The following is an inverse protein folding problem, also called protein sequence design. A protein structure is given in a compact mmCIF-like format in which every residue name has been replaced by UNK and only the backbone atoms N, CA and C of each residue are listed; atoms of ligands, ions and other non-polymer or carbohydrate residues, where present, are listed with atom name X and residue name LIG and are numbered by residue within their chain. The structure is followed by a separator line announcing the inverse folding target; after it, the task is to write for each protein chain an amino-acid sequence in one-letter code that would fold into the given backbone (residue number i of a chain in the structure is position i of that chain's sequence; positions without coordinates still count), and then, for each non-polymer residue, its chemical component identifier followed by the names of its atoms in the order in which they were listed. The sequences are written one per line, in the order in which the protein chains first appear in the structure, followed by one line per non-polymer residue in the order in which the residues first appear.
data_IF_336960264986
#
_entry.id   IF_336960264986
#
_cell.length_a   1.000
_cell.length_b   1.000
_cell.length_c   1.000
_cell.angle_alpha   90.00
_cell.angle_beta   90.00
_cell.angle_gamma   90.00
#
_symmetry.space_group_name_H-M   'P 1'
#
loop_
_entity.id
_entity.type
_entity.pdbx_description
1 polymer ?
#
# COMPACT_ATOMS: atom_id res chain seq x y z
N UNK A 1 36.26 12.81 18.31
CA UNK A 1 34.91 13.21 18.12
C UNK A 1 34.52 13.51 16.44
N UNK A 2 35.29 14.30 15.47
CA UNK A 2 34.92 14.05 14.47
C UNK A 2 34.27 12.53 13.52
N UNK A 3 35.75 11.64 13.77
CA UNK A 3 35.38 10.35 13.21
C UNK A 3 34.37 9.19 13.92
N UNK A 4 34.26 10.10 15.16
CA UNK A 4 32.56 9.16 15.97
C UNK A 4 31.27 9.84 15.01
N UNK A 5 31.73 11.09 15.61
CA UNK A 5 30.43 11.61 14.70
C UNK A 5 29.93 11.25 12.97
N UNK A 6 31.31 10.80 12.28
CA UNK A 6 30.55 10.08 10.97
C UNK A 6 30.20 8.90 11.05
N UNK A 7 31.09 8.20 12.21
CA UNK A 7 30.29 6.90 12.33
C UNK A 7 29.10 6.79 12.68
N UNK A 8 28.25 7.73 13.70
CA UNK A 8 27.21 7.88 13.98
C UNK A 8 26.58 8.11 12.83
N UNK A 9 26.47 9.23 12.00
CA UNK A 9 25.83 9.37 10.65
C UNK A 9 25.52 8.31 9.53
N UNK A 10 26.73 7.37 9.73
CA UNK A 10 26.72 6.39 8.82
C UNK A 10 25.67 5.29 9.47
N UNK A 11 25.26 5.31 10.67
CA UNK A 11 24.36 4.07 11.18
C UNK A 11 22.89 4.87 11.05
N UNK A 12 22.64 6.18 11.20
CA UNK A 12 22.08 6.78 10.93
C UNK A 12 21.21 6.16 9.20
N UNK A 13 22.08 6.21 8.10
CA UNK A 13 21.94 5.92 7.13
C UNK A 13 20.76 4.24 6.50
N UNK A 14 21.69 3.66 7.41
CA UNK A 14 21.20 1.93 6.85
C UNK A 14 20.29 1.77 7.80
N UNK A 15 19.70 2.38 8.99
CA UNK A 15 18.29 1.96 9.42
C UNK A 15 16.91 2.41 7.93
N UNK A 16 17.41 3.37 7.26
CA UNK A 16 16.56 3.35 6.24
C UNK A 16 16.52 2.49 5.39
N UNK A 17 17.49 2.14 5.06
CA UNK A 17 17.80 0.93 3.84
C UNK A 17 17.01 -0.07 4.04
N UNK A 18 17.32 -0.98 5.26
CA UNK A 18 17.05 -1.90 5.27
C UNK A 18 15.29 -2.66 5.69
N UNK A 19 14.72 -1.22 6.49
CA UNK A 19 13.42 -1.37 5.91
C UNK A 19 12.78 -1.84 4.62
N UNK A 20 13.38 -0.70 3.93
CA UNK A 20 12.99 -1.18 2.42
C UNK A 20 13.04 -1.95 1.79
N UNK A 21 14.60 -2.59 2.04
CA UNK A 21 15.19 -3.75 1.58
C UNK A 21 13.75 -4.96 2.30
N UNK A 22 13.83 -5.29 3.17
CA UNK A 22 12.65 -6.04 4.33
C UNK A 22 11.66 -6.21 2.85
N UNK A 23 10.77 -5.04 2.76
CA UNK A 23 9.47 -4.73 1.93
C UNK A 23 9.58 -5.20 0.43
N UNK A 24 10.88 -5.14 -0.32
CA UNK A 24 11.26 -5.32 -1.47
C UNK A 24 10.97 -7.25 -1.54
N UNK A 25 11.33 -7.90 -0.38
CA UNK A 25 11.30 -9.13 -0.11
C UNK A 25 9.64 -10.05 -0.26
N UNK A 26 8.69 -8.57 0.57
CA UNK A 26 7.62 -8.96 0.98
C UNK A 26 6.69 -8.59 0.00
N UNK A 27 6.57 -8.04 -1.57
CA UNK A 27 5.98 -8.01 -2.38
C UNK A 27 5.67 -9.14 -2.63
N UNK A 28 6.22 -9.68 -2.72
CA UNK A 28 5.71 -11.18 -3.35
C UNK A 28 4.75 -12.13 -2.49
N UNK A 29 4.81 -12.39 -1.19
CA UNK A 29 4.49 -12.89 -0.54
C UNK A 29 2.52 -11.75 -0.70
N UNK A 30 2.87 -10.15 -0.83
CA UNK A 30 1.43 -9.64 -1.12
C UNK A 30 0.57 -10.09 -2.18
N UNK A 31 1.36 -10.46 -3.39
CA UNK A 31 1.21 -11.04 -4.81
C UNK A 31 0.31 -12.02 -4.48
N UNK A 32 0.96 -13.32 -3.98
CA UNK A 32 0.05 -14.14 -3.84
C UNK A 32 -0.98 -14.08 -2.07
N UNK A 33 -0.53 -13.38 -1.71
CA UNK A 33 -2.10 -13.02 -0.83
C UNK A 33 -3.64 -12.59 -1.86
N UNK A 34 -2.95 -11.60 -2.37
CA UNK A 34 -3.87 -10.85 -3.31
C UNK A 34 -4.58 -11.74 -4.14
N UNK A 35 -3.63 -12.68 -5.18
CA UNK A 35 -4.13 -13.78 -5.61
C UNK A 35 -5.31 -15.05 -4.73
N UNK A 36 -5.17 -15.28 -3.51
CA UNK A 36 -5.80 -16.23 -2.58
C UNK A 36 -7.07 -15.43 -2.28
N UNK A 37 -7.26 -14.27 -2.18
CA UNK A 37 -7.66 -13.07 -1.76
C UNK A 37 -9.29 -13.52 -3.57
N UNK A 38 -8.88 -13.11 -4.27
CA UNK A 38 -9.47 -13.24 -5.78
C UNK A 38 -9.81 -14.91 -6.00
N UNK A 39 -9.17 -15.84 -5.34
CA UNK A 39 -10.07 -17.01 -5.23
C UNK A 39 -11.05 -17.30 -3.83
N UNK A 40 -11.29 -16.73 -2.85
CA UNK A 40 -11.83 -16.67 -2.34
C UNK A 40 -13.60 -16.80 -2.35
N UNK A 41 -14.14 -17.71 -1.98
CA UNK A 41 -16.08 -17.90 -2.68
C UNK A 41 -16.84 -17.74 -1.29
N UNK A 42 -16.34 -17.14 -0.31
CA UNK A 42 -16.85 -16.73 0.85
C UNK A 42 -16.89 -15.53 1.04
N UNK A 43 -18.04 -14.32 0.23
CA UNK A 43 -17.86 -12.84 0.41
C UNK A 43 -17.90 -12.26 1.88
N UNK A 44 -17.92 -12.91 3.00
CA UNK A 44 -17.86 -12.77 3.79
C UNK A 44 -16.64 -12.35 4.35
N UNK A 45 -16.11 -13.79 4.63
CA UNK A 45 -14.35 -13.69 4.36
C UNK A 45 -13.58 -12.83 3.44
N UNK A 46 -14.07 -12.52 1.88
CA UNK A 46 -13.48 -11.66 1.37
C UNK A 46 -13.72 -10.53 2.04
N UNK A 47 -14.71 -9.81 2.55
CA UNK A 47 -14.87 -8.56 3.00
C UNK A 47 -14.07 -8.43 4.32
N UNK A 48 -13.89 -9.48 4.97
CA UNK A 48 -12.82 -9.00 6.66
C UNK A 48 -11.59 -8.97 5.45
N UNK A 49 -11.05 -9.89 5.12
CA UNK A 49 -9.63 -9.95 4.86
C UNK A 49 -9.15 -8.79 4.04
N UNK A 50 -10.17 -8.18 3.09
CA UNK A 50 -9.82 -6.81 2.21
C UNK A 50 -9.31 -5.58 2.94
N UNK A 51 -10.74 -5.50 4.23
CA UNK A 51 -10.35 -4.70 5.28
C UNK A 51 -9.36 -4.39 5.87
N UNK A 52 -9.01 -5.83 6.54
CA UNK A 52 -7.96 -6.29 7.14
C UNK A 52 -6.73 -5.68 6.40
N UNK A 53 -5.88 -6.07 4.89
CA UNK A 53 -5.14 -6.30 4.32
C UNK A 53 -5.12 -5.03 3.92
N UNK A 54 -5.82 -4.00 4.03
CA UNK A 54 -5.77 -2.44 3.39
C UNK A 54 -4.97 -1.64 4.34
N UNK A 55 -5.45 -2.48 5.73
CA UNK A 55 -4.71 -1.33 6.65
C UNK A 55 -2.95 -1.79 6.80
N UNK A 56 -2.88 -3.61 6.54
CA UNK A 56 -1.36 -4.01 6.46
C UNK A 56 -1.01 -2.96 5.24
N UNK A 57 -1.14 -3.00 4.17
CA UNK A 57 -1.13 -2.52 3.03
C UNK A 57 0.05 -1.08 3.66
N UNK A 58 -1.22 -0.46 4.22
CA UNK A 58 -1.04 1.46 4.49
C UNK A 58 0.16 1.14 5.54
N UNK A 59 0.55 0.11 6.47
CA UNK A 59 1.65 0.18 7.04
C UNK A 59 2.94 0.13 6.97
N UNK A 60 2.79 -0.94 5.43
CA UNK A 60 4.26 -0.97 4.55
C UNK A 60 4.44 0.01 3.98
N UNK A 61 3.47 0.74 3.26
CA UNK A 61 4.03 2.06 2.41
C UNK A 61 4.88 2.54 3.56
N UNK A 62 3.66 3.00 4.86
CA UNK A 62 4.69 3.96 5.91
C UNK A 62 6.12 3.56 5.65
N UNK A 63 6.38 2.41 5.70
CA UNK A 63 7.73 2.23 5.51
C UNK A 63 8.45 1.86 4.43
N UNK A 64 7.80 2.23 3.14
CA UNK A 64 8.47 2.32 2.11
C UNK A 64 7.83 3.14 1.22
N UNK A 65 7.04 4.52 1.31
CA UNK A 65 6.91 5.18 1.12
C UNK A 65 6.59 5.44 -0.81
N UNK A 66 7.45 4.97 -1.07
CA UNK A 66 7.46 5.25 -2.99
C UNK A 66 7.63 3.83 -3.86
N UNK A 67 7.34 2.63 -2.35
CA UNK A 67 7.52 1.48 -3.62
C UNK A 67 5.90 1.42 -4.51
N UNK A 68 6.30 1.65 -5.85
CA UNK A 68 5.32 1.56 -7.03
C UNK A 68 4.41 0.90 -7.16
N UNK A 69 4.38 -0.56 -6.49
CA UNK A 69 4.22 -1.65 -6.24
C UNK A 69 2.91 -2.05 -5.08
N UNK A 70 3.48 -1.44 -3.79
CA UNK A 70 1.97 -1.39 -2.67
C UNK A 70 1.58 -0.33 -2.96
N UNK A 71 1.80 0.75 -3.59
CA UNK A 71 0.61 1.73 -3.65
C UNK A 71 -0.15 1.48 -4.83
N UNK A 72 0.54 0.83 -5.52
CA UNK A 72 -1.47 0.00 -7.12
C UNK A 72 -1.85 -0.86 -6.32
N UNK A 73 -1.65 -1.75 -5.74
CA UNK A 73 -2.20 -2.69 -4.71
C UNK A 73 -3.31 -2.38 -3.74
N UNK A 74 -2.45 -1.08 -2.98
CA UNK A 74 -3.68 -0.11 -2.06
C UNK A 74 -4.35 0.16 -2.75
N UNK A 75 -4.45 1.53 -4.22
CA UNK A 75 -5.18 1.30 -5.03
C UNK A 75 -5.80 0.72 -5.30
N UNK A 76 -6.03 -0.59 -6.03
CA UNK A 76 -6.66 -1.90 -6.32
C UNK A 76 -7.34 -2.04 -5.00
N UNK A 77 -6.94 -2.44 -4.09
CA UNK A 77 -7.43 -2.75 -2.84
C UNK A 77 -8.61 -1.71 -2.30
N UNK A 78 -8.66 -0.82 -2.32
CA UNK A 78 -9.29 0.43 -1.91
C UNK A 78 -10.72 0.19 -3.10
N UNK A 79 -10.32 0.55 -4.38
CA UNK A 79 -11.34 0.26 -5.09
C UNK A 79 -11.82 -0.85 -5.29
N UNK A 80 -11.39 -2.13 -5.46
CA UNK A 80 -12.73 -2.95 -5.18
C UNK A 80 -13.01 -3.62 -3.98
N UNK A 81 -12.34 -2.86 -2.32
CA UNK A 81 -13.36 -2.78 -1.09
C UNK A 81 -14.64 -1.90 -1.75
N UNK A 82 -14.45 -0.48 -1.99
CA UNK A 82 -15.41 -0.05 -2.35
C UNK A 82 -16.64 -0.39 -2.78
N UNK A 83 -16.20 -0.93 -4.16
CA UNK A 83 -17.16 -1.60 -5.15
C UNK A 83 -17.83 -2.66 -4.64
N UNK A 84 -17.12 -3.79 -4.18
CA UNK A 84 -17.84 -4.90 -3.92
C UNK A 84 -18.43 -4.98 -2.49
N UNK A 85 -18.29 -4.00 -1.75
CA UNK A 85 -18.80 -4.43 -0.14
C UNK A 85 -19.41 -3.32 0.56
N UNK A 86 -19.08 -2.65 -0.02
CA UNK A 86 -19.72 -0.56 0.48
C UNK A 86 -20.64 0.15 -0.06
N UNK A 87 -20.44 0.67 -1.41
CA UNK A 87 -20.87 1.06 -2.52
C UNK A 87 -22.79 1.02 -2.67
N UNK A 88 -23.17 0.07 -2.23
CA UNK A 88 -24.28 -0.67 -2.53
C UNK A 88 -25.19 -0.11 -1.22
N UNK A 89 -24.30 -0.19 -0.39
CA UNK A 89 -24.96 0.11 1.18
C UNK A 89 -24.95 1.50 2.06
N UNK A 90 -23.73 2.18 1.42
CA UNK A 90 -23.50 3.60 1.59
C UNK A 90 -22.27 4.27 0.86
N UNK A 91 -22.72 5.02 -0.31
CA UNK A 91 -22.85 5.77 -1.43
C UNK A 91 -21.65 6.95 -0.90
N UNK A 92 -21.78 7.59 0.35
CA UNK A 92 -21.00 8.74 0.63
C UNK A 92 -19.37 7.72 1.27
N UNK A 93 -19.73 7.02 2.37
CA UNK A 93 -18.32 6.31 2.86
C UNK A 93 -17.78 5.26 1.91
N UNK A 94 -18.40 5.04 0.50
CA UNK A 94 -17.62 4.58 -0.50
C UNK A 94 -16.99 5.88 -1.36
N UNK A 95 -17.15 6.63 -1.12
CA UNK A 95 -16.78 8.22 -2.20
C UNK A 95 -15.36 7.59 -1.36
N UNK A 96 -15.53 8.05 0.19
CA UNK A 96 -14.16 8.23 1.03
C UNK A 96 -12.70 7.17 0.40
N UNK A 97 -13.33 5.80 0.70
CA UNK A 97 -12.56 4.35 0.21
C UNK A 97 -12.15 5.07 -1.47
N UNK A 98 -12.84 5.22 -2.17
CA UNK A 98 -12.37 5.68 -3.78
C UNK A 98 -11.32 6.61 -3.61
N UNK A 99 -11.63 7.88 -2.19
CA UNK A 99 -10.92 8.68 -2.45
C UNK A 99 -9.46 8.35 -2.23
N UNK A 100 -9.32 7.77 -1.35
CA UNK A 100 -7.81 7.00 -0.96
C UNK A 100 -6.96 6.09 -1.81
N UNK A 101 -8.06 5.18 -2.34
CA UNK A 101 -7.71 4.30 -3.69
C UNK A 101 -6.90 5.36 -4.60
N UNK A 102 -7.69 6.46 -5.21
CA UNK A 102 -7.19 7.25 -6.05
C UNK A 102 -5.96 7.72 -5.67
N UNK A 103 -5.79 8.42 -4.25
CA UNK A 103 -4.57 9.21 -4.06
C UNK A 103 -3.27 8.39 -3.81
N UNK A 104 -3.89 7.40 -4.01
CA UNK A 104 -2.44 5.95 -3.80
C UNK A 104 -2.12 6.32 -5.35
N UNK A 105 -2.97 5.69 -6.64
CA UNK A 105 -2.99 6.28 -7.83
C UNK A 105 -1.84 7.56 -8.09
N UNK A 106 -2.91 8.32 -7.47
CA UNK A 106 -1.94 9.71 -8.04
C UNK A 106 -0.26 9.91 -7.57
N UNK A 107 0.08 9.49 -6.75
CA UNK A 107 1.38 9.07 -6.13
C UNK A 107 2.16 8.35 -6.73
N UNK A 108 1.53 7.69 -7.78
CA UNK A 108 2.42 6.84 -9.14
C UNK A 108 2.32 7.85 -10.25
N UNK A 109 1.04 8.22 -10.46
CA UNK A 109 1.14 9.47 -11.70
C UNK A 109 2.28 10.42 -11.30
N UNK A 110 1.78 11.29 -10.66
CA UNK A 110 2.79 12.19 -10.55
C UNK A 110 4.19 11.94 -10.25
N UNK A 111 4.90 11.09 -10.40
CA UNK A 111 6.70 10.37 -10.41
C UNK A 111 6.38 10.42 -11.79
N UNK A 112 5.36 9.92 -12.39
CA UNK A 112 6.02 9.76 -14.60
C UNK A 112 6.10 10.93 -15.19
N UNK A 113 7.30 11.30 -15.61
CA UNK A 113 7.34 12.15 -16.85
C UNK A 113 6.00 12.75 -17.57
N UNK A 114 5.52 13.98 -17.20
CA UNK A 114 4.39 14.36 -18.49
C UNK A 114 3.13 14.53 -18.09
N UNK A 115 2.99 13.61 -16.72
CA UNK A 115 1.28 13.65 -16.08
C UNK A 115 1.31 15.33 -15.50
N UNK A 116 0.37 15.98 -15.70
CA UNK A 116 0.06 17.59 -14.78
C UNK A 116 -1.49 17.28 -14.68
N UNK A 117 -1.44 17.95 -13.18
CA UNK A 117 -2.77 17.99 -12.80
C UNK A 117 -3.93 19.06 -13.24
#
# INVERSE_FOLDING_TARGET
MKRILIFSLILLFINCSINRMIIRTINDIITYEVKALYEERDPILAENAIASNLKILEGLIKSDPENEKLLLIASEGFFNYSLGFIEEKDKDRAKEFYRRGRDYAMRILFRKKGFKS
#
